data_IF_759300222208
#
_entry.id   IF_759300222208
#
_cell.length_a   1.000
_cell.length_b   1.000
_cell.length_c   1.000
_cell.angle_alpha   90.00
_cell.angle_beta   90.00
_cell.angle_gamma   90.00
#
_symmetry.space_group_name_H-M   'P 1'
#
loop_
_entity.id
_entity.type
_entity.pdbx_description
1 polymer ?
#
# COMPACT_ATOMS: atom_id res chain seq x y z
N UNK A 1 -6.08 -19.84 29.35
CA UNK A 1 -5.09 -21.12 29.12
C UNK A 1 -3.96 -20.55 29.28
N UNK A 2 -3.01 -20.89 30.28
CA UNK A 2 -1.76 -20.96 30.48
C UNK A 2 -0.61 -21.53 29.73
N UNK A 3 0.56 -21.00 29.33
CA UNK A 3 1.32 -21.29 28.20
C UNK A 3 1.89 -22.72 28.62
N UNK A 4 1.79 -23.39 30.10
CA UNK A 4 2.22 -24.28 30.21
C UNK A 4 0.69 -25.46 30.13
N UNK A 5 -0.27 -25.19 29.56
CA UNK A 5 -1.38 -25.99 28.95
C UNK A 5 -1.89 -25.69 27.50
N UNK A 6 -0.76 -25.05 26.99
CA UNK A 6 -0.78 -24.54 25.95
C UNK A 6 -0.25 -26.08 25.02
N UNK A 7 -1.59 -27.09 24.41
CA UNK A 7 -1.42 -28.32 23.77
C UNK A 7 -0.59 -27.66 21.96
N UNK A 8 0.61 -27.86 21.80
CA UNK A 8 0.93 -27.81 20.21
C UNK A 8 0.27 -28.60 19.52
N UNK A 9 -0.80 -27.66 18.61
CA UNK A 9 -1.49 -28.36 17.44
C UNK A 9 -0.31 -29.50 16.55
N UNK A 10 -0.83 -30.50 16.10
CA UNK A 10 0.76 -31.59 15.16
C UNK A 10 0.77 -30.71 14.11
N UNK A 11 -0.12 -29.51 13.33
CA UNK A 11 -0.29 -28.94 11.87
C UNK A 11 1.16 -27.92 12.32
N UNK A 12 1.25 -27.41 13.59
CA UNK A 12 2.15 -26.31 14.02
C UNK A 12 3.52 -26.87 14.83
N UNK A 13 3.59 -28.35 14.74
CA UNK A 13 4.65 -29.03 15.73
C UNK A 13 6.28 -28.55 15.12
N UNK A 14 6.44 -28.67 13.56
CA UNK A 14 7.33 -28.84 12.99
C UNK A 14 8.35 -27.01 13.07
N UNK A 15 6.57 -26.23 13.07
CA UNK A 15 6.71 -24.30 13.16
C UNK A 15 7.92 -24.04 14.82
N UNK A 16 6.91 -24.94 15.31
CA UNK A 16 7.81 -24.49 17.04
C UNK A 16 9.14 -24.87 17.28
N UNK A 17 9.63 -26.21 16.40
CA UNK A 17 10.62 -27.01 16.48
C UNK A 17 11.81 -26.63 15.24
N UNK A 18 11.48 -25.52 14.53
CA UNK A 18 12.49 -25.03 13.22
C UNK A 18 13.64 -24.82 14.07
N UNK A 19 14.87 -25.06 12.85
CA UNK A 19 16.16 -24.01 13.27
C UNK A 19 16.56 -22.74 12.34
N UNK A 20 15.48 -22.50 11.58
CA UNK A 20 15.57 -21.34 10.63
C UNK A 20 15.60 -20.31 11.34
N UNK A 21 16.36 -19.66 11.12
CA UNK A 21 16.13 -17.88 11.71
C UNK A 21 14.67 -17.26 10.91
N UNK A 22 14.29 -17.53 9.55
CA UNK A 22 13.45 -16.98 9.03
C UNK A 22 11.98 -17.81 8.97
N UNK A 23 11.03 -17.94 8.55
CA UNK A 23 9.86 -18.84 8.71
C UNK A 23 8.64 -17.47 7.78
N UNK A 24 8.42 -18.50 6.75
CA UNK A 24 6.54 -17.98 6.39
C UNK A 24 5.67 -19.31 6.18
N UNK A 25 4.60 -19.13 6.58
CA UNK A 25 3.45 -19.58 7.46
C UNK A 25 2.41 -19.41 6.46
N UNK A 26 1.71 -19.98 5.71
CA UNK A 26 0.50 -19.90 4.48
C UNK A 26 -0.38 -20.81 4.95
N UNK A 27 -1.38 -20.08 6.07
CA UNK A 27 -2.36 -20.82 6.41
C UNK A 27 -3.54 -20.10 6.30
N UNK A 28 -4.66 -21.76 6.12
CA UNK A 28 -5.85 -21.50 6.34
C UNK A 28 -6.52 -20.60 7.38
N UNK A 29 -8.21 -19.92 7.24
CA UNK A 29 -9.04 -19.55 7.86
C UNK A 29 -9.20 -20.09 8.74
N UNK A 30 -9.13 -19.90 10.43
CA UNK A 30 -9.55 -21.22 11.81
C UNK A 30 -8.44 -21.90 11.97
N UNK A 31 -7.05 -21.93 10.96
CA UNK A 31 -5.76 -22.86 11.62
C UNK A 31 -5.61 -22.66 13.13
N UNK A 32 -5.73 -21.69 13.73
CA UNK A 32 -5.10 -21.50 15.11
C UNK A 32 -3.93 -20.71 15.13
N UNK A 33 -3.07 -19.69 13.71
CA UNK A 33 -2.02 -19.30 13.51
C UNK A 33 -2.07 -18.20 14.23
N UNK A 34 -2.56 -17.42 14.93
CA UNK A 34 -2.58 -16.72 15.97
C UNK A 34 -1.67 -16.67 17.38
N UNK A 35 -3.08 -18.06 17.73
CA UNK A 35 -2.35 -18.78 19.16
C UNK A 35 -0.75 -19.09 19.18
N UNK A 36 -1.09 -19.97 18.05
CA UNK A 36 0.72 -20.24 17.29
C UNK A 36 1.41 -19.20 17.32
N UNK A 37 1.48 -18.45 17.20
CA UNK A 37 2.45 -16.98 16.97
C UNK A 37 2.92 -16.75 18.03
N UNK A 38 1.83 -15.78 19.50
CA UNK A 38 1.89 -16.10 20.55
C UNK A 38 2.18 -16.80 21.16
N UNK A 39 2.25 -18.35 21.42
CA UNK A 39 2.89 -19.49 21.94
C UNK A 39 4.41 -19.51 21.34
N UNK A 40 4.74 -19.09 20.51
CA UNK A 40 5.78 -19.15 20.04
C UNK A 40 6.56 -17.96 20.87
N UNK A 41 6.40 -16.83 20.51
CA UNK A 41 6.96 -15.30 20.95
C UNK A 41 6.91 -15.68 22.63
N UNK A 42 5.74 -16.11 23.40
CA UNK A 42 6.56 -16.20 25.09
C UNK A 42 7.13 -17.54 25.28
N UNK A 43 7.28 -18.45 24.34
CA UNK A 43 8.49 -19.60 24.40
C UNK A 43 9.65 -18.71 24.43
N UNK A 44 9.91 -18.81 23.43
CA UNK A 44 11.05 -17.50 22.95
C UNK A 44 11.74 -16.54 23.77
N UNK A 45 10.61 -16.02 24.60
CA UNK A 45 10.74 -14.82 25.20
C UNK A 45 11.25 -15.42 27.31
N UNK A 46 10.38 -16.58 27.11
CA UNK A 46 10.73 -17.05 28.60
C UNK A 46 12.14 -17.98 28.83
N UNK A 47 12.37 -18.96 27.56
CA UNK A 47 14.08 -19.31 27.45
C UNK A 47 15.13 -18.41 27.10
N UNK A 48 14.71 -17.16 26.51
CA UNK A 48 16.00 -16.26 25.90
C UNK A 48 16.85 -16.03 27.50
N UNK A 49 17.68 -15.92 27.25
CA UNK A 49 19.27 -15.82 28.06
C UNK A 49 19.70 -14.40 27.44
N UNK A 50 19.33 -13.64 26.99
CA UNK A 50 20.02 -12.07 26.25
C UNK A 50 19.25 -11.64 27.52
N UNK A 51 19.92 -10.76 27.71
CA UNK A 51 19.43 -9.52 28.82
C UNK A 51 18.60 -8.44 27.74
N UNK A 52 17.43 -8.14 28.35
CA UNK A 52 16.50 -7.31 28.15
C UNK A 52 16.05 -7.67 26.83
N UNK A 53 15.74 -8.78 26.70
CA UNK A 53 14.83 -9.60 25.06
C UNK A 53 14.01 -8.76 24.87
N UNK A 54 13.88 -8.45 23.32
CA UNK A 54 12.28 -7.60 22.68
C UNK A 54 12.08 -8.54 21.83
N UNK A 55 10.83 -8.71 21.99
CA UNK A 55 9.57 -9.67 21.17
C UNK A 55 8.70 -9.02 20.67
N UNK A 56 8.26 -8.70 19.42
CA UNK A 56 7.19 -8.08 18.55
C UNK A 56 6.34 -9.04 18.08
N UNK A 57 4.79 -8.57 17.88
CA UNK A 57 3.88 -9.41 17.38
C UNK A 57 3.15 -7.54 16.59
N UNK A 58 3.27 -8.33 15.56
CA UNK A 58 2.28 -7.11 14.07
C UNK A 58 1.46 -7.44 13.48
N UNK A 59 0.56 -6.68 13.89
CA UNK A 59 -0.77 -7.05 12.48
C UNK A 59 -0.97 -5.70 11.85
N UNK A 60 -2.02 -5.78 10.99
CA UNK A 60 -1.97 -4.61 10.16
C UNK A 60 -2.62 -3.32 11.05
N UNK A 61 -3.51 -3.87 11.45
CA UNK A 61 -3.82 -2.50 12.54
C UNK A 61 -3.88 -2.78 13.89
N UNK A 62 -3.30 -1.52 14.21
CA UNK A 62 -3.07 -1.85 16.33
C UNK A 62 -4.59 -2.06 17.02
N UNK A 63 -5.64 -2.12 16.38
CA UNK A 63 -7.24 -2.25 16.73
C UNK A 63 -7.35 -4.22 16.64
N UNK A 64 -6.97 -4.43 15.68
CA UNK A 64 -6.41 -6.19 15.89
C UNK A 64 -5.41 -6.96 16.63
N UNK A 65 -4.65 -6.27 17.05
CA UNK A 65 -3.83 -6.69 18.41
C UNK A 65 -4.82 -6.61 19.27
N UNK A 66 -4.85 -5.34 19.87
CA UNK A 66 -5.41 -5.00 21.00
C UNK A 66 -6.89 -6.44 21.09
N UNK A 67 -7.66 -6.26 20.34
CA UNK A 67 -8.76 -7.47 19.93
C UNK A 67 -8.65 -8.97 20.48
N UNK A 68 -7.77 -9.38 19.77
CA UNK A 68 -7.37 -10.40 18.90
C UNK A 68 -6.08 -11.25 19.57
N UNK A 69 -5.00 -10.68 19.75
CA UNK A 69 -3.91 -10.98 19.63
C UNK A 69 -3.30 -10.62 21.10
N UNK A 70 -3.32 -9.75 22.31
CA UNK A 70 -3.35 -8.86 23.20
C UNK A 70 -4.30 -10.07 24.43
N UNK A 71 -5.36 -10.61 24.35
CA UNK A 71 -6.20 -11.60 24.87
C UNK A 71 -5.69 -12.43 24.83
N UNK A 72 -5.07 -13.54 23.75
CA UNK A 72 -3.99 -14.57 24.00
C UNK A 72 -2.62 -14.20 24.10
N UNK A 73 -2.38 -12.80 24.38
CA UNK A 73 -1.34 -13.08 25.03
C UNK A 73 -0.85 -12.36 26.46
N UNK A 74 -2.08 -12.05 26.95
CA UNK A 74 -2.44 -12.51 27.82
C UNK A 74 -2.78 -13.94 29.25
N UNK A 75 -3.83 -14.70 28.15
CA UNK A 75 -4.18 -15.93 28.53
C UNK A 75 -2.99 -17.07 28.63
N UNK A 76 -2.12 -16.76 27.68
CA UNK A 76 -0.76 -17.84 27.26
C UNK A 76 0.10 -17.36 28.57
N UNK A 77 0.46 -16.18 29.16
CA UNK A 77 1.18 -15.94 29.98
C UNK A 77 0.62 -15.78 31.48
N UNK A 78 -0.66 -16.18 32.08
CA UNK A 78 -1.38 -16.13 33.40
C UNK A 78 -0.78 -16.65 33.97
N UNK A 79 -0.45 -18.17 33.77
CA UNK A 79 0.52 -18.65 34.77
C UNK A 79 2.02 -18.81 34.96
N UNK A 80 2.41 -17.25 34.44
CA UNK A 80 3.66 -17.28 34.86
C UNK A 80 3.55 -16.54 35.80
N UNK A 81 4.64 -16.51 36.93
CA UNK A 81 4.28 -15.87 38.32
C UNK A 81 5.39 -14.28 38.25
N UNK A 82 5.08 -13.42 38.23
CA UNK A 82 5.84 -12.28 38.06
C UNK A 82 5.86 -11.91 37.08
N UNK A 83 4.86 -12.12 35.93
CA UNK A 83 4.60 -10.99 35.10
C UNK A 83 3.79 -9.67 35.20
N UNK A 84 4.06 -9.13 34.16
CA UNK A 84 3.70 -7.85 34.38
C UNK A 84 2.86 -7.13 32.98
N UNK A 85 1.86 -6.90 33.43
CA UNK A 85 0.97 -6.17 31.91
C UNK A 85 1.13 -4.57 31.78
N UNK A 86 1.27 -4.28 30.44
CA UNK A 86 1.01 -2.40 30.11
C UNK A 86 -0.25 -2.76 29.23
N UNK A 87 -1.37 -2.29 30.06
CA UNK A 87 -2.77 -2.55 28.61
C UNK A 87 -2.67 -1.37 27.75
N UNK A 88 -2.21 -0.22 28.04
CA UNK A 88 -2.24 1.03 27.11
C UNK A 88 -0.67 1.05 26.13
N UNK A 89 0.07 -0.14 26.25
CA UNK A 89 0.99 -0.13 25.37
C UNK A 89 1.13 -1.86 24.76
N UNK A 90 0.21 -2.21 24.64
CA UNK A 90 0.13 -3.66 24.91
C UNK A 90 1.44 -4.72 24.90
N UNK A 91 1.64 -4.71 26.58
CA UNK A 91 3.13 -4.98 26.66
C UNK A 91 3.09 -6.11 27.73
N UNK A 92 3.55 -7.23 27.50
CA UNK A 92 3.85 -7.80 28.78
C UNK A 92 5.44 -8.00 28.65
N UNK A 93 5.74 -7.79 30.27
CA UNK A 93 7.08 -7.41 30.96
C UNK A 93 7.61 -8.86 31.75
N UNK A 94 8.67 -10.17 30.85
CA UNK A 94 8.72 -11.11 31.90
C UNK A 94 10.05 -11.16 32.89
N UNK A 95 9.75 -12.29 33.77
CA UNK A 95 10.51 -12.47 35.48
C UNK A 95 12.15 -12.23 34.89
N UNK A 96 12.48 -12.55 33.56
CA UNK A 96 13.68 -12.30 33.27
C UNK A 96 14.14 -11.33 32.47
N UNK A 97 13.34 -10.52 32.46
CA UNK A 97 13.59 -8.75 31.92
C UNK A 97 13.32 -9.55 30.23
N UNK A 98 13.01 -10.15 29.74
CA UNK A 98 12.39 -10.10 28.44
C UNK A 98 11.23 -9.39 28.02
N UNK A 99 10.66 -9.18 27.22
CA UNK A 99 9.40 -8.24 26.75
C UNK A 99 8.91 -8.83 25.31
N UNK A 100 7.78 -8.52 25.23
CA UNK A 100 6.83 -8.45 23.76
C UNK A 100 5.81 -7.57 24.21
N UNK A 101 5.81 -6.87 22.77
CA UNK A 101 4.88 -6.16 22.89
C UNK A 101 4.34 -6.21 21.28
N UNK A 102 3.19 -5.75 21.47
CA UNK A 102 2.65 -5.88 20.14
C UNK A 102 1.70 -4.30 19.24
N UNK A 103 2.20 -4.60 17.71
CA UNK A 103 2.00 -3.14 17.20
C UNK A 103 1.14 -2.98 16.55
N UNK A 104 0.55 -2.24 15.78
CA UNK A 104 -0.16 -2.13 14.53
C UNK A 104 1.03 -2.12 13.05
N UNK A 105 0.96 -2.13 12.30
CA UNK A 105 2.00 -2.00 11.02
C UNK A 105 1.11 -0.72 10.43
N UNK A 106 0.12 0.06 10.78
CA UNK A 106 -0.39 1.41 10.48
C UNK A 106 0.43 2.45 10.90
N UNK A 107 1.00 2.60 12.20
CA UNK A 107 1.72 3.36 12.56
C UNK A 107 3.61 2.52 12.47
N UNK A 108 4.01 2.69 11.51
CA UNK A 108 5.85 2.27 11.45
C UNK A 108 6.72 2.87 12.32
N UNK A 109 6.68 3.72 12.50
CA UNK A 109 7.20 5.50 13.25
C UNK A 109 7.45 4.65 14.84
N UNK A 110 6.31 3.94 15.16
CA UNK A 110 6.60 3.90 16.79
C UNK A 110 7.59 2.59 16.95
N UNK A 111 8.04 1.88 15.54
CA UNK A 111 9.12 0.79 15.34
C UNK A 111 10.28 1.22 15.26
N UNK A 112 10.26 2.45 14.89
CA UNK A 112 11.74 2.96 14.17
C UNK A 112 12.36 3.14 15.35
N UNK A 113 13.84 2.67 15.38
CA UNK A 113 14.87 2.84 16.19
C UNK A 113 14.90 1.67 17.95
N UNK A 114 13.49 0.47 17.28
CA UNK A 114 13.93 -0.73 18.39
C UNK A 114 15.11 -1.67 17.60
N UNK A 115 15.28 -3.01 19.04
CA UNK A 115 16.20 -3.70 18.49
C UNK A 115 15.17 -4.78 19.38
N UNK A 116 14.97 -6.17 17.84
CA UNK A 116 14.13 -7.55 18.55
C UNK A 116 15.05 -8.24 18.08
N UNK A 117 14.69 -9.50 19.34
CA UNK A 117 15.04 -11.00 19.09
C UNK A 117 14.28 -11.34 18.36
N UNK A 118 12.71 -11.16 18.15
CA UNK A 118 12.08 -12.05 17.32
C UNK A 118 10.88 -11.43 17.05
N UNK A 119 10.35 -11.03 15.71
CA UNK A 119 8.94 -10.26 15.45
C UNK A 119 8.29 -11.71 14.51
N UNK A 120 6.62 -11.62 14.72
CA UNK A 120 5.81 -12.05 14.26
C UNK A 120 4.84 -11.01 13.46
N UNK A 121 4.76 -11.06 11.81
CA UNK A 121 3.67 -10.09 11.01
C UNK A 121 2.81 -11.26 10.98
N UNK A 122 1.77 -10.92 11.34
CA UNK A 122 0.39 -11.78 11.22
C UNK A 122 -0.61 -11.04 10.49
N UNK A 123 -1.11 -11.52 9.32
CA UNK A 123 -1.85 -10.95 8.12
C UNK A 123 -0.71 -10.29 7.05
N UNK A 124 0.19 -10.47 6.90
CA UNK A 124 1.30 -9.93 6.16
C UNK A 124 0.95 -9.79 4.56
N UNK A 125 0.33 -10.46 4.46
CA UNK A 125 -0.84 -9.97 2.95
C UNK A 125 -1.28 -8.22 3.09
N UNK A 126 -1.61 -8.15 4.20
CA UNK A 126 -2.49 -6.65 4.74
C UNK A 126 -1.24 -5.30 4.71
N UNK A 127 0.10 -6.00 4.92
CA UNK A 127 1.15 -5.14 5.31
C UNK A 127 1.21 -4.60 4.34
N UNK A 128 1.69 -2.87 4.80
CA UNK A 128 2.91 -2.47 3.32
C UNK A 128 4.24 -2.91 3.51
N UNK A 129 4.76 -3.58 1.99
CA UNK A 129 5.95 -4.34 2.20
C UNK A 129 7.13 -3.58 2.82
N UNK A 130 6.79 -2.42 2.77
CA UNK A 130 8.23 -1.38 3.37
C UNK A 130 8.44 -1.52 4.81
N UNK A 131 7.53 -2.08 5.24
CA UNK A 131 7.51 -1.94 6.86
C UNK A 131 8.76 -3.49 7.29
N UNK A 132 8.77 -4.06 6.20
CA UNK A 132 9.97 -5.19 6.18
C UNK A 132 11.12 -4.96 6.41
N UNK A 133 11.44 -4.44 4.99
CA UNK A 133 13.22 -3.91 4.53
C UNK A 133 13.40 -2.52 5.27
N UNK A 134 12.60 -1.37 5.80
CA UNK A 134 12.89 -0.21 6.32
C UNK A 134 13.05 -0.08 7.90
N UNK A 135 12.01 -1.31 8.37
CA UNK A 135 11.40 -0.90 10.01
C UNK A 135 12.04 -1.99 10.69
N UNK A 136 11.94 -3.03 10.38
CA UNK A 136 12.24 -4.50 11.50
C UNK A 136 13.22 -5.23 10.61
N UNK A 137 13.53 -5.43 9.56
CA UNK A 137 14.86 -5.81 9.18
C UNK A 137 16.08 -5.55 10.03
N UNK A 138 16.49 -4.26 10.31
CA UNK A 138 17.50 -3.31 10.23
C UNK A 138 16.98 -3.92 11.77
N UNK A 139 15.89 -3.46 12.55
CA UNK A 139 15.86 -4.05 14.58
C UNK A 139 16.06 -5.40 14.72
N UNK A 140 16.20 -6.08 13.78
CA UNK A 140 16.41 -7.86 13.60
C UNK A 140 18.39 -7.50 13.39
N UNK A 141 18.85 -6.98 12.97
CA UNK A 141 20.34 -7.14 12.49
C UNK A 141 21.14 -7.00 13.67
N UNK A 142 21.16 -6.21 14.77
CA UNK A 142 22.21 -5.94 15.88
C UNK A 142 21.84 -6.98 16.64
N UNK A 143 21.00 -7.77 16.80
CA UNK A 143 20.90 -8.60 17.78
C UNK A 143 20.57 -10.24 17.33
N UNK A 144 20.91 -10.25 15.86
CA UNK A 144 20.49 -11.53 15.10
C UNK A 144 19.29 -12.13 15.01
N UNK A 145 18.22 -11.44 15.77
CA UNK A 145 16.76 -11.92 15.88
C UNK A 145 16.21 -12.66 14.67
N UNK A 146 14.86 -13.11 14.76
CA UNK A 146 14.47 -14.06 13.83
C UNK A 146 13.01 -13.49 13.82
N UNK A 147 12.54 -13.67 12.51
CA UNK A 147 11.15 -12.74 11.82
C UNK A 147 10.46 -14.33 11.04
N UNK A 148 9.14 -13.94 11.55
CA UNK A 148 7.65 -14.90 11.17
C UNK A 148 6.81 -14.28 10.72
N UNK A 149 6.47 -14.66 9.18
CA UNK A 149 5.64 -14.11 8.24
C UNK A 149 4.74 -14.85 8.70
N UNK A 150 2.87 -14.42 8.40
CA UNK A 150 2.29 -15.00 8.53
C UNK A 150 0.63 -15.11 7.94
N UNK A 151 0.16 -15.49 7.32
CA UNK A 151 -1.56 -15.16 6.96
C UNK A 151 -2.29 -15.70 5.94
N UNK A 152 -3.18 -15.48 5.39
CA UNK A 152 -3.71 -16.26 4.51
C UNK A 152 -3.66 -15.08 3.25
N UNK A 153 -3.36 -16.05 1.78
CA UNK A 153 -3.16 -15.39 0.78
C UNK A 153 -3.96 -14.60 0.01
N UNK A 154 -3.82 -13.23 -0.51
CA UNK A 154 -4.50 -12.37 -0.77
C UNK A 154 -3.58 -12.13 -2.55
N UNK A 155 -4.43 -12.77 -3.54
CA UNK A 155 -3.60 -13.01 -4.81
C UNK A 155 -1.78 -12.77 -5.10
N UNK A 156 -1.14 -11.92 -6.17
CA UNK A 156 -0.16 -12.06 -6.61
C UNK A 156 0.43 -11.02 -5.91
N UNK A 157 1.08 -10.88 -4.37
CA UNK A 157 1.78 -9.93 -3.57
C UNK A 157 2.56 -9.79 -3.45
N UNK A 158 2.90 -8.88 -2.18
CA UNK A 158 4.26 -9.20 -1.31
C UNK A 158 4.44 -10.30 -0.84
N UNK A 159 3.41 -11.33 0.07
CA UNK A 159 3.59 -11.95 0.52
C UNK A 159 3.38 -13.27 -0.45
N UNK A 160 2.97 -13.37 -1.31
CA UNK A 160 3.37 -14.16 -2.25
C UNK A 160 4.41 -14.33 -3.26
N UNK A 161 5.11 -13.18 -3.20
CA UNK A 161 6.69 -12.78 -3.88
C UNK A 161 7.48 -13.76 -2.55
N UNK A 162 6.95 -13.14 -1.20
CA UNK A 162 8.11 -13.98 -0.20
C UNK A 162 7.88 -15.29 -0.51
N UNK A 163 7.16 -15.84 -0.32
CA UNK A 163 6.85 -17.17 -0.46
C UNK A 163 7.06 -18.15 -1.79
N UNK A 164 7.14 -17.44 -3.13
CA UNK A 164 8.00 -18.06 -4.27
C UNK A 164 9.32 -17.90 -4.03
N UNK A 165 9.79 -17.08 -3.35
CA UNK A 165 11.48 -16.38 -3.30
C UNK A 165 11.98 -17.25 -2.30
N UNK A 166 11.06 -17.64 -1.07
CA UNK A 166 11.70 -19.11 -0.15
C UNK A 166 11.97 -20.53 -0.64
N UNK A 167 11.53 -20.54 -1.82
CA UNK A 167 11.41 -22.25 -1.96
C UNK A 167 12.50 -22.89 -2.46
N UNK A 168 13.09 -22.25 -2.35
CA UNK A 168 14.74 -22.75 -2.61
C UNK A 168 15.86 -22.45 -1.44
N UNK A 169 15.36 -22.18 -0.18
CA UNK A 169 16.12 -21.49 0.85
C UNK A 169 15.96 -22.33 1.96
N UNK A 170 17.33 -22.81 2.03
CA UNK A 170 17.45 -23.49 3.58
C UNK A 170 17.51 -22.72 4.79
N UNK A 171 17.21 -21.72 4.79
CA UNK A 171 17.73 -20.65 5.56
C UNK A 171 16.04 -20.23 6.09
N UNK A 172 14.93 -20.58 5.47
CA UNK A 172 13.68 -19.96 5.70
C UNK A 172 12.77 -21.82 5.86
N UNK A 173 12.41 -21.20 7.36
CA UNK A 173 11.12 -22.19 7.64
C UNK A 173 10.18 -22.04 6.39
N UNK A 174 8.93 -23.16 5.60
CA UNK A 174 7.76 -22.73 4.90
C UNK A 174 6.70 -23.62 5.47
N UNK A 175 5.26 -23.38 5.99
CA UNK A 175 4.42 -24.05 5.94
C UNK A 175 3.32 -23.78 5.12
N UNK A 176 2.62 -24.35 4.18
CA UNK A 176 1.45 -24.31 3.72
C UNK A 176 0.35 -24.62 4.76
N UNK A 177 -1.13 -24.69 4.75
CA UNK A 177 -1.63 -25.46 5.73
C UNK A 177 -3.09 -25.40 5.17
N UNK A 178 -3.63 -26.08 4.20
CA UNK A 178 -4.56 -26.01 3.66
C UNK A 178 -5.61 -26.77 4.58
N UNK A 179 -6.70 -26.72 4.97
CA UNK A 179 -8.01 -26.61 5.48
C UNK A 179 -8.34 -28.08 5.01
N UNK A 180 -8.39 -28.94 4.27
CA UNK A 180 -8.58 -29.86 3.16
C UNK A 180 -7.54 -31.06 3.69
N UNK A 181 -6.23 -30.43 4.38
CA UNK A 181 -4.99 -31.53 4.74
C UNK A 181 -5.25 -31.19 6.37
N UNK A 182 -5.22 -29.80 6.83
CA UNK A 182 -5.25 -30.07 8.60
C UNK A 182 -5.85 -30.97 9.16
N UNK A 183 -7.06 -31.11 8.75
CA UNK A 183 -8.18 -32.20 9.89
C UNK A 183 -8.49 -30.95 10.80
N UNK A 184 -8.32 -29.41 11.11
CA UNK A 184 -8.46 -28.77 11.53
C UNK A 184 -10.19 -28.34 11.86
N UNK A 185 -10.51 -28.44 10.74
CA UNK A 185 -12.18 -28.19 10.57
C UNK A 185 -13.18 -29.40 10.28
N UNK A 186 -14.00 -29.53 11.16
CA UNK A 186 -14.79 -30.31 10.41
C UNK A 186 -15.37 -31.00 9.04
N UNK A 187 -15.64 -31.66 8.64
CA UNK A 187 -15.18 -31.89 7.07
C UNK A 187 -17.04 -31.59 6.48
N UNK A 188 -18.18 -31.17 7.31
CA UNK A 188 -19.24 -30.85 7.41
C UNK A 188 -19.74 -29.74 7.41
N UNK A 189 -18.74 -28.89 8.17
CA UNK A 189 -18.42 -27.10 8.57
C UNK A 189 -17.26 -26.78 7.14
N UNK A 190 -16.80 -27.56 7.10
CA UNK A 190 -16.30 -26.93 5.53
C UNK A 190 -16.59 -27.05 4.16
N UNK A 191 -17.63 -28.11 3.95
CA UNK A 191 -18.57 -28.39 3.20
C UNK A 191 -19.45 -27.06 3.38
N UNK A 192 -20.33 -27.06 4.28
CA UNK A 192 -21.23 -25.71 3.86
C UNK A 192 -20.57 -24.48 4.18
N UNK A 193 -19.33 -24.30 4.30
CA UNK A 193 -18.61 -22.87 4.12
C UNK A 193 -18.40 -22.80 2.66
N UNK A 194 -18.24 -24.03 1.62
CA UNK A 194 -18.21 -24.30 0.70
C UNK A 194 -19.46 -23.61 0.08
N UNK A 195 -20.76 -24.31 0.32
CA UNK A 195 -22.09 -23.72 -0.19
C UNK A 195 -22.40 -22.21 0.10
N UNK A 196 -21.66 -21.84 1.08
CA UNK A 196 -21.95 -20.28 1.14
C UNK A 196 -21.35 -19.25 0.66
N UNK A 197 -19.76 -19.26 0.03
CA UNK A 197 -18.66 -18.79 -0.33
C UNK A 197 -18.76 -19.43 -1.96
N UNK A 198 -18.40 -17.85 -2.68
CA UNK A 198 -17.80 -17.99 -3.87
C UNK A 198 -16.70 -19.02 -4.14
N UNK A 199 -16.97 -19.90 -4.83
CA UNK A 199 -15.22 -20.54 -4.96
C UNK A 199 -13.91 -19.76 -4.63
N UNK A 200 -13.47 -18.46 -5.80
CA UNK A 200 -12.48 -17.62 -5.02
C UNK A 200 -12.16 -17.95 -3.59
N UNK A 201 -13.61 -17.22 -3.43
CA UNK A 201 -13.52 -17.59 -1.53
C UNK A 201 -12.98 -18.23 -0.67
N UNK A 202 -13.75 -19.35 -1.14
CA UNK A 202 -12.98 -20.63 -1.06
C UNK A 202 -11.72 -21.06 -0.76
N UNK A 203 -11.34 -21.01 -2.02
CA UNK A 203 -9.88 -21.33 -2.35
C UNK A 203 -8.69 -20.24 -1.92
N UNK A 204 -9.20 -19.19 -1.08
CA UNK A 204 -8.59 -18.31 -1.06
C UNK A 204 -7.98 -18.62 0.64
N UNK A 205 -9.74 -17.99 1.49
CA UNK A 205 -9.18 -18.64 2.73
C UNK A 205 -9.47 -20.11 3.22
N UNK A 206 -9.97 -21.17 2.08
CA UNK A 206 -9.68 -22.69 3.07
C UNK A 206 -8.51 -23.14 2.33
N UNK A 207 -8.49 -23.41 1.11
CA UNK A 207 -7.36 -23.50 0.56
C UNK A 207 -6.04 -23.19 0.20
N UNK A 208 -6.01 -22.03 0.61
CA UNK A 208 -4.62 -21.50 0.29
C UNK A 208 -3.95 -21.10 -0.43
N UNK A 209 -5.23 -20.72 -1.55
CA UNK A 209 -5.14 -20.42 -3.35
C UNK A 209 -4.22 -18.97 -3.31
N UNK A 210 -3.33 -18.23 -3.97
CA UNK A 210 -2.63 -17.06 -4.12
C UNK A 210 -3.36 -16.63 -5.83
N UNK A 211 -4.14 -17.78 -6.34
CA UNK A 211 -4.71 -17.63 -7.82
C UNK A 211 -5.79 -16.87 -7.33
N UNK A 212 -6.83 -16.98 -6.60
CA UNK A 212 -7.69 -16.75 -6.37
C UNK A 212 -8.33 -15.10 -6.22
N UNK A 213 -8.97 -14.85 -6.93
CA UNK A 213 -9.17 -12.83 -7.08
C UNK A 213 -9.50 -12.36 -5.88
N UNK A 214 -9.14 -11.35 -5.89
CA UNK A 214 -9.08 -10.77 -4.13
C UNK A 214 -10.45 -10.32 -3.82
N UNK A 215 -11.26 -10.64 -3.68
CA UNK A 215 -12.77 -10.32 -3.18
C UNK A 215 -13.04 -8.78 -3.09
N UNK A 216 -14.00 -7.93 -4.18
CA UNK A 216 -14.29 -6.85 -3.91
C UNK A 216 -13.19 -5.79 -4.45
N UNK A 217 -12.00 -6.26 -5.17
CA UNK A 217 -10.96 -5.71 -5.39
C UNK A 217 -11.52 -5.28 -6.59
N UNK A 218 -10.93 -3.98 -7.13
CA UNK A 218 -11.61 -3.06 -8.09
C UNK A 218 -10.55 -3.13 -9.35
N UNK A 219 -8.96 -3.76 -9.12
CA UNK A 219 -8.21 -3.94 -10.78
C UNK A 219 -7.75 -5.31 -10.66
N UNK A 220 -8.02 -6.27 -9.88
CA UNK A 220 -7.44 -7.60 -9.57
C UNK A 220 -7.23 -8.30 -11.03
N UNK A 221 -8.67 -8.20 -11.27
CA UNK A 221 -9.09 -8.75 -12.16
C UNK A 221 -8.02 -8.73 -13.85
N UNK A 222 -8.51 -7.09 -14.13
CA UNK A 222 -7.24 -6.52 -14.81
C UNK A 222 -6.23 -6.55 -15.01
N UNK A 223 -5.04 -6.67 -13.79
CA UNK A 223 -4.33 -6.87 -13.51
C UNK A 223 -3.68 -8.13 -13.55
N UNK A 224 -4.62 -9.15 -13.43
CA UNK A 224 -4.12 -10.59 -13.82
C UNK A 224 -4.20 -10.66 -14.97
N UNK A 225 -4.71 -10.03 -15.77
CA UNK A 225 -4.75 -10.03 -17.24
C UNK A 225 -3.61 -9.32 -17.94
N UNK A 226 -3.30 -8.79 -17.38
CA UNK A 226 -1.92 -7.71 -17.76
C UNK A 226 -0.78 -8.98 -17.59
N UNK A 227 -0.58 -8.91 -16.30
CA UNK A 227 0.23 -10.38 -15.63
C UNK A 227 0.15 -11.71 -16.77
N UNK A 228 -0.93 -11.81 -17.13
CA UNK A 228 -0.85 -13.03 -17.91
C UNK A 228 -0.51 -12.72 -19.48
N UNK A 229 -0.54 -11.58 -19.81
CA UNK A 229 -0.29 -10.84 -21.19
C UNK A 229 0.80 -10.62 -21.29
N UNK A 230 2.01 -10.37 -20.63
CA UNK A 230 3.10 -10.02 -20.19
C UNK A 230 3.33 -8.67 -20.02
N UNK A 231 2.36 -7.77 -19.89
CA UNK A 231 2.58 -6.63 -19.67
C UNK A 231 3.25 -6.14 -18.70
N UNK A 232 3.03 -7.17 -17.54
CA UNK A 232 4.06 -6.48 -16.48
C UNK A 232 5.35 -6.72 -16.68
N UNK A 233 5.85 -6.17 -17.18
CA UNK A 233 7.38 -6.68 -17.60
C UNK A 233 8.39 -5.52 -17.43
N UNK A 234 9.51 -5.56 -17.81
CA UNK A 234 10.41 -4.61 -18.07
C UNK A 234 10.53 -3.59 -19.25
N UNK A 235 10.28 -2.15 -18.59
CA UNK A 235 9.67 -0.89 -19.49
C UNK A 235 10.44 0.25 -19.14
N UNK A 236 11.89 0.00 -20.38
CA UNK A 236 12.79 0.81 -20.30
C UNK A 236 12.23 2.51 -20.18
N UNK A 237 13.15 3.73 -19.73
CA UNK A 237 12.62 4.58 -19.86
C UNK A 237 12.98 5.31 -21.23
N UNK A 238 12.37 6.10 -22.03
CA UNK A 238 12.62 6.51 -23.55
C UNK A 238 12.82 7.75 -23.62
N UNK A 239 14.38 8.25 -23.44
CA UNK A 239 14.81 9.39 -23.33
C UNK A 239 13.90 10.86 -24.06
N UNK A 240 13.67 9.88 -25.64
CA UNK A 240 13.29 10.74 -26.82
C UNK A 240 11.85 11.20 -26.52
N UNK A 241 11.16 10.59 -25.13
CA UNK A 241 9.45 10.83 -24.93
C UNK A 241 9.38 11.34 -23.80
N UNK A 242 8.53 12.23 -24.01
CA UNK A 242 7.90 13.16 -22.95
C UNK A 242 7.55 11.76 -21.33
N UNK A 243 7.85 12.88 -19.91
CA UNK A 243 7.67 11.56 -19.01
C UNK A 243 6.81 12.83 -18.43
N UNK A 244 5.30 12.31 -18.07
CA UNK A 244 4.18 12.46 -17.18
C UNK A 244 4.37 12.60 -15.82
N UNK A 245 3.94 13.26 -15.15
CA UNK A 245 4.35 12.36 -12.90
C UNK A 245 2.44 13.08 -12.82
N UNK A 246 2.00 12.17 -12.12
CA UNK A 246 0.68 12.37 -11.41
C UNK A 246 0.65 12.24 -9.91
N UNK A 247 0.28 13.05 -9.24
CA UNK A 247 0.46 13.21 -7.82
C UNK A 247 -1.48 12.63 -6.81
N UNK A 248 -1.16 12.11 -6.17
CA UNK A 248 -2.07 11.82 -4.90
C UNK A 248 -1.21 12.34 -3.71
N UNK A 249 -1.86 13.89 -3.43
CA UNK A 249 -1.19 14.46 -2.21
C UNK A 249 -1.67 14.07 -0.58
N UNK A 250 -0.61 13.54 -0.04
CA UNK A 250 -1.44 13.36 1.65
C UNK A 250 0.07 14.54 2.39
N UNK A 251 -0.77 14.76 3.33
CA UNK A 251 0.37 15.19 4.25
C UNK A 251 0.52 14.44 5.55
N UNK A 252 -0.75 13.90 6.22
CA UNK A 252 -0.47 13.00 7.06
C UNK A 252 -0.31 11.60 6.61
N UNK A 253 -0.84 11.45 5.54
CA UNK A 253 -0.99 10.13 4.57
C UNK A 253 0.14 10.38 3.48
N UNK A 254 0.38 8.90 2.94
CA UNK A 254 1.36 9.09 1.67
C UNK A 254 0.81 10.09 0.34
N UNK A 255 2.19 11.14 0.40
CA UNK A 255 2.12 11.22 -1.33
C UNK A 255 2.32 9.89 -2.20
N UNK A 256 1.29 9.83 -3.11
CA UNK A 256 2.14 8.64 -4.56
C UNK A 256 2.13 9.36 -6.01
N UNK A 257 3.25 8.98 -6.66
CA UNK A 257 3.37 9.56 -7.77
C UNK A 257 3.70 8.53 -8.64
N UNK A 258 3.21 8.65 -9.87
CA UNK A 258 2.81 7.58 -10.92
C UNK A 258 4.06 8.61 -11.76
N UNK A 259 4.74 7.51 -12.86
CA UNK A 259 5.23 8.16 -14.07
C UNK A 259 4.96 7.32 -14.98
N UNK A 260 4.51 7.72 -16.28
CA UNK A 260 4.09 7.60 -17.54
C UNK A 260 4.44 8.22 -19.03
N UNK A 261 5.14 7.13 -19.79
CA UNK A 261 5.47 8.18 -21.23
C UNK A 261 3.92 7.66 -22.23
N UNK A 262 3.83 8.12 -22.87
CA UNK A 262 2.44 7.57 -24.51
C UNK A 262 3.90 7.38 -25.40
N UNK A 263 3.85 5.84 -25.64
CA UNK A 263 4.27 5.35 -26.55
C UNK A 263 3.40 4.43 -28.04
N UNK A 264 3.67 4.95 -28.98
CA UNK A 264 2.55 4.24 -30.10
C UNK A 264 1.45 4.08 -29.84
N UNK A 265 0.90 5.34 -28.79
CA UNK A 265 -0.66 4.96 -28.36
C UNK A 265 -0.98 4.68 -27.01
N UNK A 266 0.29 3.11 -26.47
CA UNK A 266 0.02 2.74 -25.37
C UNK A 266 0.76 3.67 -24.21
N UNK A 267 0.28 2.87 -22.81
CA UNK A 267 0.78 4.05 -21.65
C UNK A 267 2.07 3.03 -20.85
N UNK A 268 3.19 3.21 -21.19
CA UNK A 268 4.17 2.76 -20.50
C UNK A 268 4.55 3.76 -19.48
N UNK A 269 3.70 2.91 -18.00
CA UNK A 269 4.53 3.09 -16.77
C UNK A 269 5.61 2.62 -16.07
N UNK A 270 6.46 3.75 -16.23
CA UNK A 270 8.12 3.62 -15.87
C UNK A 270 8.32 3.55 -14.73
N UNK A 271 7.67 4.32 -13.62
CA UNK A 271 8.31 4.03 -12.19
C UNK A 271 7.02 4.37 -11.43
N UNK A 272 7.46 4.38 -9.69
CA UNK A 272 6.07 4.76 -9.07
C UNK A 272 6.96 4.95 -7.59
N UNK A 273 6.85 6.01 -6.85
CA UNK A 273 7.00 6.52 -5.42
C UNK A 273 6.23 6.49 -4.64
N UNK A 274 6.07 6.44 -3.70
CA UNK A 274 5.37 6.61 -2.52
C UNK A 274 5.66 7.16 -1.18
N UNK A 275 5.88 8.34 -0.08
CA UNK A 275 6.39 8.26 1.09
C UNK A 275 5.18 9.14 2.06
N UNK A 276 5.59 9.07 2.96
CA UNK A 276 4.44 10.60 3.86
C UNK A 276 5.60 10.95 4.89
N UNK A 277 5.10 12.10 5.37
CA UNK A 277 5.70 13.21 6.09
C UNK A 277 6.55 14.23 5.49
N UNK A 278 6.57 13.95 4.41
CA UNK A 278 7.60 14.52 3.59
C UNK A 278 6.63 16.04 2.88
N UNK A 279 7.60 17.19 2.81
CA UNK A 279 7.51 18.49 2.25
C UNK A 279 7.24 18.59 0.20
N UNK A 280 6.56 19.72 0.01
CA UNK A 280 6.68 19.46 -1.56
C UNK A 280 8.06 19.73 -2.14
N UNK A 281 8.95 20.48 -1.29
CA UNK A 281 10.48 20.47 -1.99
C UNK A 281 11.24 19.26 -1.85
N UNK A 282 10.93 18.24 -1.03
CA UNK A 282 11.04 16.99 -1.45
C UNK A 282 10.99 16.23 -2.32
N UNK A 283 9.36 16.09 -3.08
CA UNK A 283 9.37 15.58 -4.19
C UNK A 283 9.63 16.61 -5.29
N UNK A 284 10.03 17.44 -5.00
CA UNK A 284 10.30 18.39 -6.41
C UNK A 284 11.91 17.96 -6.31
N UNK A 285 12.94 17.23 -5.62
CA UNK A 285 14.12 17.26 -5.29
C UNK A 285 13.78 15.55 -6.38
N UNK A 286 12.91 14.50 -5.74
CA UNK A 286 12.64 13.31 -6.10
C UNK A 286 12.19 13.44 -7.70
N UNK A 287 11.44 14.41 -8.29
CA UNK A 287 11.58 14.37 -9.71
C UNK A 287 12.50 15.09 -10.74
N UNK A 288 13.82 15.89 -9.65
CA UNK A 288 14.94 15.97 -10.12
C UNK A 288 16.09 15.17 -10.63
N UNK A 289 15.69 13.83 -9.22
CA UNK A 289 16.67 12.80 -9.03
C UNK A 289 16.69 11.68 -10.36
N UNK A 290 15.50 11.99 -10.84
CA UNK A 290 14.90 10.77 -11.69
C UNK A 290 15.79 11.23 -12.80
N UNK A 291 16.03 12.39 -12.89
CA UNK A 291 16.27 13.07 -14.52
C UNK A 291 15.58 12.76 -15.41
N UNK A 292 14.70 12.28 -15.83
CA UNK A 292 13.05 12.33 -16.43
C UNK A 292 12.83 13.87 -17.44
N UNK A 293 12.83 13.13 -18.82
CA UNK A 293 12.58 14.59 -19.42
C UNK A 293 10.91 14.63 -19.38
N UNK A 294 10.36 15.71 -18.71
CA UNK A 294 9.27 15.97 -18.05
C UNK A 294 8.41 16.79 -18.84
N UNK A 295 7.33 16.47 -19.49
CA UNK A 295 6.36 17.04 -20.36
C UNK A 295 6.94 18.78 -19.70
N UNK A 296 5.99 19.60 -20.73
CA UNK A 296 6.56 21.33 -20.52
C UNK A 296 5.19 22.09 -20.78
N UNK A 297 5.45 22.93 -20.13
CA UNK A 297 3.96 24.26 -20.33
C UNK A 297 4.69 24.93 -20.64
N UNK A 298 4.93 25.55 -21.51
CA UNK A 298 5.52 27.15 -21.73
C UNK A 298 7.24 26.25 -21.74
N UNK A 299 7.79 27.30 -20.93
CA UNK A 299 9.55 26.72 -20.56
C UNK A 299 9.90 25.84 -19.70
N UNK A 300 8.64 25.58 -18.68
CA UNK A 300 9.24 24.97 -17.62
C UNK A 300 8.12 23.74 -17.54
N UNK A 301 9.08 22.61 -17.36
CA UNK A 301 8.39 21.27 -16.99
C UNK A 301 7.23 21.07 -16.32
N UNK A 302 6.62 20.33 -16.21
CA UNK A 302 4.90 19.98 -15.52
C UNK A 302 4.55 19.12 -15.20
N UNK A 303 3.90 18.86 -13.96
CA UNK A 303 2.83 18.01 -13.45
C UNK A 303 1.49 17.50 -13.22
N UNK A 304 0.92 16.61 -12.87
CA UNK A 304 -0.31 16.56 -12.65
C UNK A 304 -0.61 16.14 -11.44
N UNK A 305 -1.52 17.10 -10.98
CA UNK A 305 -2.15 17.42 -9.36
C UNK A 305 -3.43 17.45 -9.63
N UNK A 306 -4.10 16.92 -8.13
CA UNK A 306 -5.28 16.19 -7.99
C UNK A 306 -5.98 17.93 -7.88
N UNK A 307 -7.44 18.37 -7.53
CA UNK A 307 -8.02 19.33 -7.75
C UNK A 307 -7.64 19.99 -6.73
N UNK A 308 -7.52 19.76 -5.62
CA UNK A 308 -7.73 20.10 -4.08
C UNK A 308 -5.86 20.71 -4.03
N UNK A 309 -4.87 20.46 -4.87
CA UNK A 309 -3.70 21.33 -4.62
C UNK A 309 -3.81 22.10 -5.09
N UNK A 310 -4.79 23.19 -5.46
CA UNK A 310 -5.43 24.71 -4.97
C UNK A 310 -5.57 25.23 -4.06
N UNK A 311 -5.86 24.42 -3.29
CA UNK A 311 -6.32 24.99 -1.87
C UNK A 311 -4.43 25.42 -1.03
N UNK A 312 -5.27 27.03 -0.49
CA UNK A 312 -4.11 27.14 0.31
C UNK A 312 -4.41 27.19 1.85
N UNK A 313 -3.30 26.81 2.48
CA UNK A 313 -3.49 25.85 3.50
C UNK A 313 -2.35 27.22 4.78
N UNK A 314 -3.02 27.27 5.82
CA UNK A 314 -1.96 28.06 6.95
C UNK A 314 -0.58 27.43 7.34
N UNK A 315 -0.81 25.87 7.16
CA UNK A 315 0.69 25.36 7.32
C UNK A 315 2.04 25.49 6.03
N UNK A 316 0.99 26.32 5.23
CA UNK A 316 2.15 26.25 4.02
C UNK A 316 2.34 28.00 3.82
N UNK A 317 2.34 28.65 4.92
CA UNK A 317 2.02 30.04 4.96
C UNK A 317 1.30 30.57 4.08
N UNK A 318 0.11 30.29 3.57
CA UNK A 318 -1.22 30.45 3.19
C UNK A 318 -0.95 30.01 1.78
N UNK A 319 -0.01 29.56 0.85
CA UNK A 319 0.20 28.71 -0.45
C UNK A 319 -0.42 27.51 -0.84
N UNK A 320 -0.62 27.51 -1.77
CA UNK A 320 -1.84 26.26 -2.86
C UNK A 320 -0.36 25.53 -2.52
N UNK A 321 -0.22 23.95 -2.96
CA UNK A 321 0.26 22.80 -3.80
C UNK A 321 0.92 23.59 -5.02
N UNK A 322 -0.37 23.47 -5.74
CA UNK A 322 0.43 24.66 -7.19
C UNK A 322 1.32 25.41 -7.16
N UNK A 323 1.14 26.70 -6.30
CA UNK A 323 2.25 27.26 -5.64
C UNK A 323 3.51 27.29 -5.43
N UNK A 324 3.60 26.19 -4.51
CA UNK A 324 4.85 25.40 -4.09
C UNK A 324 5.70 24.90 -5.49
N UNK A 325 4.99 24.23 -6.00
CA UNK A 325 5.67 23.71 -7.17
C UNK A 325 5.86 24.66 -8.51
N UNK A 326 5.09 25.31 -8.42
CA UNK A 326 5.86 26.72 -9.27
C UNK A 326 6.86 27.20 -8.77
N UNK A 327 7.23 27.71 -7.72
CA UNK A 327 8.35 28.21 -7.43
C UNK A 327 9.20 27.15 -6.98
N UNK A 328 9.36 26.10 -7.47
CA UNK A 328 10.39 25.03 -6.93
C UNK A 328 10.76 24.45 -8.97
N UNK A 329 10.02 25.51 -10.00
CA UNK A 329 10.44 25.07 -11.19
C UNK A 329 9.37 24.68 -11.91
N UNK A 330 8.63 24.07 -11.35
CA UNK A 330 7.44 23.15 -12.07
C UNK A 330 5.96 23.60 -12.13
N UNK A 331 5.76 23.55 -13.51
CA UNK A 331 4.11 24.08 -13.84
C UNK A 331 3.24 23.59 -13.30
N UNK A 332 2.07 22.88 -12.95
CA UNK A 332 1.07 22.14 -12.43
C UNK A 332 -0.31 22.37 -13.65
N UNK A 333 -0.65 21.22 -13.58
CA UNK A 333 -2.30 20.98 -14.48
C UNK A 333 -3.36 20.57 -13.55
N UNK A 334 -4.24 20.67 -13.11
CA UNK A 334 -4.62 20.09 -12.44
C UNK A 334 -6.10 18.94 -12.95
N UNK A 335 -5.75 17.84 -12.33
CA UNK A 335 -6.92 16.71 -13.08
C UNK A 335 -8.18 17.35 -12.68
N UNK A 336 -9.31 16.95 -13.74
CA UNK A 336 -10.41 17.32 -13.38
C UNK A 336 -11.13 16.54 -12.57
N UNK A 337 -11.79 16.89 -11.44
CA UNK A 337 -12.60 16.38 -10.58
C UNK A 337 -13.16 15.45 -11.15
N UNK A 338 -13.00 13.89 -10.81
CA UNK A 338 -13.99 12.72 -10.96
C UNK A 338 -14.75 12.04 -9.62
N UNK A 339 -16.04 11.75 -9.91
CA UNK A 339 -16.70 10.70 -8.80
C UNK A 339 -15.40 9.78 -8.37
N UNK A 340 -15.77 9.32 -6.99
CA UNK A 340 -14.00 8.15 -7.17
C UNK A 340 -14.99 7.34 -7.59
N UNK A 341 -16.03 6.63 -7.99
CA UNK A 341 -16.54 5.51 -8.86
C UNK A 341 -15.85 5.99 -10.27
N UNK A 342 -16.71 7.00 -10.82
CA UNK A 342 -16.04 7.53 -12.55
C UNK A 342 -14.58 7.28 -12.28
N UNK A 343 -13.74 8.20 -11.61
CA UNK A 343 -12.17 7.32 -11.51
C UNK A 343 -12.05 6.13 -11.38
N UNK A 344 -12.49 5.40 -10.79
CA UNK A 344 -12.32 3.86 -10.93
C UNK A 344 -12.40 3.02 -12.18
N UNK A 345 -13.55 3.41 -12.57
CA UNK A 345 -14.21 3.42 -13.88
C UNK A 345 -13.05 3.68 -15.08
N UNK A 346 -12.81 4.80 -15.26
CA UNK A 346 -11.47 5.38 -16.07
C UNK A 346 -10.41 4.29 -15.90
N UNK A 347 -9.65 3.93 -14.73
CA UNK A 347 -8.74 3.38 -13.78
C UNK A 347 -8.92 1.62 -14.86
N UNK A 348 -10.38 1.11 -14.33
CA UNK A 348 -10.41 -0.21 -15.26
C UNK A 348 -10.05 0.30 -16.79
N UNK A 349 -10.41 0.95 -17.51
CA UNK A 349 -10.68 1.52 -18.87
C UNK A 349 -9.18 1.55 -19.39
N UNK A 350 -8.40 2.41 -18.55
CA UNK A 350 -7.14 2.74 -18.49
C UNK A 350 -5.85 1.56 -18.36
N UNK A 351 -6.28 0.68 -17.69
CA UNK A 351 -5.18 -0.50 -17.34
C UNK A 351 -4.95 -1.58 -18.40
N UNK A 352 -5.87 -1.73 -19.61
CA UNK A 352 -5.71 -2.59 -20.96
C UNK A 352 -4.50 -1.80 -21.32
N UNK A 353 -4.54 -0.74 -21.29
CA UNK A 353 -3.48 0.21 -22.72
C UNK A 353 -2.08 0.16 -21.75
N UNK A 354 -2.17 0.12 -20.53
CA UNK A 354 -0.74 0.23 -19.78
C UNK A 354 0.57 -1.35 -19.79
N UNK A 355 1.84 -0.71 -20.15
CA UNK A 355 2.46 -1.54 -19.96
C UNK A 355 3.40 -1.15 -18.53
N UNK A 356 3.69 -1.97 -17.49
CA UNK A 356 4.24 -1.96 -15.91
C UNK A 356 5.49 -2.00 -16.18
N UNK A 357 6.49 -1.44 -15.82
CA UNK A 357 7.42 -1.59 -15.74
C UNK A 357 7.81 -2.74 -13.94
N UNK A 358 8.02 -3.86 -14.00
CA UNK A 358 7.63 -5.04 -12.79
C UNK A 358 8.72 -4.11 -11.59
N UNK A 359 9.84 -3.64 -11.58
CA UNK A 359 10.68 -3.55 -10.68
C UNK A 359 10.53 -2.00 -10.35
N UNK A 360 10.35 -1.41 -11.23
CA UNK A 360 9.84 0.27 -10.88
C UNK A 360 9.10 0.65 -10.10
N UNK A 361 7.75 -0.30 -10.49
CA UNK A 361 6.48 0.01 -10.62
C UNK A 361 5.78 -1.08 -9.33
N UNK A 362 6.46 -1.76 -8.65
CA UNK A 362 6.20 -3.28 -7.83
C UNK A 362 5.41 -2.79 -6.44
N UNK A 363 5.76 -1.72 -5.82
CA UNK A 363 5.27 -0.99 -4.23
C UNK A 363 3.56 -1.06 -5.11
N UNK A 364 3.55 -0.20 -5.97
CA UNK A 364 1.99 0.49 -6.61
C UNK A 364 1.85 -0.48 -7.42
N UNK A 365 1.78 -1.54 -7.96
CA UNK A 365 0.90 -2.63 -8.30
C UNK A 365 0.84 -3.48 -7.73
N UNK A 366 1.10 -3.66 -6.14
CA UNK A 366 1.04 -4.25 -4.94
C UNK A 366 -0.17 -3.66 -4.32
N UNK A 367 -0.15 -2.13 -4.41
CA UNK A 367 -1.12 -1.73 -3.57
C UNK A 367 -2.63 -1.61 -5.11
N UNK A 368 -2.46 -1.26 -6.33
CA UNK A 368 -3.64 -1.30 -6.98
C UNK A 368 -4.31 -3.44 -7.14
N UNK A 369 -3.43 -4.00 -7.20
CA UNK A 369 -4.10 -5.02 -6.66
C UNK A 369 -5.11 -5.65 -5.11
N UNK A 370 -4.34 -4.97 -4.19
CA UNK A 370 -4.97 -4.58 -2.65
C UNK A 370 -6.18 -3.57 -2.68
N UNK A 371 -5.98 -2.64 -3.80
CA UNK A 371 -6.97 -1.75 -3.40
C UNK A 371 -8.89 -2.45 -3.49
N UNK A 372 -9.57 -2.27 -2.45
CA UNK A 372 -10.50 -3.36 -2.40
C UNK A 372 -11.81 -2.47 -1.77
N UNK A 373 -13.16 -2.81 -1.84
CA UNK A 373 -13.83 -2.46 -0.97
C UNK A 373 -13.98 -2.72 0.20
N UNK A 374 -14.38 -1.58 1.00
CA UNK A 374 -14.89 -1.85 2.48
C UNK A 374 -16.15 -3.13 2.39
N UNK A 375 -15.52 -3.66 3.24
CA UNK A 375 -16.79 -4.62 3.71
C UNK A 375 -17.33 -4.77 4.88
N UNK A 376 -18.74 -4.68 4.98
CA UNK A 376 -19.46 -4.37 6.11
C UNK A 376 -19.60 -5.63 7.02
N UNK A 377 -19.05 -6.21 8.30
CA UNK A 377 -18.84 -7.00 8.75
C UNK A 377 -20.54 -7.43 9.70
N UNK A 378 -20.94 -6.23 10.15
CA UNK A 378 -22.50 -6.31 10.17
C UNK A 378 -23.50 -6.75 9.40
N UNK A 379 -23.35 -6.00 8.63
CA UNK A 379 -24.31 -6.55 7.21
C UNK A 379 -23.89 -7.58 6.28
N UNK A 380 -23.06 -8.19 6.44
CA UNK A 380 -22.41 -9.10 5.42
C UNK A 380 -22.50 -8.09 4.04
N UNK A 381 -21.91 -7.23 3.61
CA UNK A 381 -22.32 -6.68 2.59
C UNK A 381 -20.86 -6.00 2.17
N UNK A 382 -20.61 -5.71 1.28
CA UNK A 382 -19.43 -4.75 0.29
C UNK A 382 -20.17 -3.06 0.56
N UNK A 383 -19.60 -2.49 0.81
CA UNK A 383 -20.11 -1.05 0.76
C UNK A 383 -19.29 -0.38 -0.19
N UNK A 384 -20.24 0.84 -0.99
CA UNK A 384 -19.45 1.23 -2.03
C UNK A 384 -18.67 1.91 -2.47
N UNK A 385 -17.91 2.44 -1.16
CA UNK A 385 -16.61 3.17 -1.14
C UNK A 385 -15.55 2.18 -0.67
N UNK A 386 -14.41 2.58 -1.48
CA UNK A 386 -13.29 2.10 -1.26
C UNK A 386 -12.54 1.87 0.41
N UNK A 387 -11.84 0.61 0.67
CA UNK A 387 -11.69 0.24 1.87
C UNK A 387 -10.20 1.86 1.96
N UNK A 388 -10.47 2.66 2.55
CA UNK A 388 -9.27 3.59 3.00
C UNK A 388 -8.34 2.77 3.90
N UNK A 389 -7.23 2.75 2.99
CA UNK A 389 -6.17 2.27 3.80
C UNK A 389 -4.59 2.71 3.06
N UNK A 390 -3.69 2.25 3.48
CA UNK A 390 -2.34 2.80 2.74
C UNK A 390 -2.41 2.04 0.84
N UNK A 391 -3.29 1.70 0.74
CA UNK A 391 -3.38 1.38 -0.79
C UNK A 391 -4.07 2.19 -1.62
N UNK A 392 -4.52 3.10 -1.00
CA UNK A 392 -5.49 4.37 -1.14
C UNK A 392 -4.70 5.72 -2.32
N UNK A 393 -3.85 5.57 -1.39
CA UNK A 393 -3.11 6.93 -2.62
C UNK A 393 -2.66 6.29 -3.19
N UNK A 394 -1.64 5.45 -3.79
CA UNK A 394 -0.66 4.77 -4.80
C UNK A 394 -2.39 4.37 -5.91
N UNK A 395 -3.70 4.43 -5.45
CA UNK A 395 -4.51 3.95 -6.17
C UNK A 395 -5.35 5.21 -6.55
N UNK A 396 -5.13 6.27 -5.89
CA UNK A 396 -5.88 7.25 -5.90
C UNK A 396 -4.58 8.50 -7.16
N UNK A 397 -3.74 8.12 -7.11
CA UNK A 397 -2.54 8.68 -7.53
C UNK A 397 -2.61 7.86 -9.19
N UNK A 398 -2.72 6.77 -9.41
CA UNK A 398 -2.90 6.35 -10.54
C UNK A 398 -4.72 5.86 -10.92
N UNK A 399 -5.50 6.38 -10.71
CA UNK A 399 -6.70 7.91 -11.00
C UNK A 399 -6.67 9.02 -11.42
N UNK A 400 -5.26 9.57 -10.99
CA UNK A 400 -5.43 11.18 -11.76
C UNK A 400 -4.67 10.57 -13.07
N UNK A 401 -3.39 9.40 -12.77
CA UNK A 401 -2.76 9.08 -14.09
C UNK A 401 -4.02 8.72 -15.45
N UNK A 402 -5.22 7.98 -14.75
CA UNK A 402 -6.09 7.76 -15.67
C UNK A 402 -6.90 8.72 -16.21
N UNK A 403 -7.25 9.52 -15.92
CA UNK A 403 -7.87 10.86 -15.97
C UNK A 403 -6.73 11.78 -17.34
N UNK A 404 -5.72 11.75 -16.60
CA UNK A 404 -4.29 12.87 -17.38
C UNK A 404 -4.25 13.02 -18.44
N UNK A 405 -3.89 11.23 -18.99
CA UNK A 405 -3.47 10.92 -20.20
C UNK A 405 -4.35 10.57 -21.07
N UNK A 406 -5.95 10.66 -21.27
CA UNK A 406 -6.77 11.58 -22.27
C UNK A 406 -6.98 13.16 -21.97
N UNK A 407 -6.69 13.56 -21.00
CA UNK A 407 -6.64 14.77 -21.26
C UNK A 407 -5.78 15.57 -22.24
N UNK A 408 -4.40 14.95 -22.32
CA UNK A 408 -3.23 15.21 -22.86
C UNK A 408 -3.09 14.80 -24.68
N UNK A 409 -4.77 13.47 -25.06
CA UNK A 409 -4.99 13.28 -26.14
C UNK A 409 -5.83 14.14 -26.78
N UNK A 410 -6.73 15.22 -25.85
CA UNK A 410 -7.65 15.94 -26.91
C UNK A 410 -7.11 17.25 -27.14
N UNK A 411 -7.23 17.11 -28.80
CA UNK A 411 -6.72 18.31 -29.35
C UNK A 411 -6.94 19.59 -28.90
N UNK A 412 -5.58 20.09 -28.72
CA UNK A 412 -5.67 21.53 -28.20
C UNK A 412 -6.26 22.48 -29.05
N UNK A 413 -7.26 23.20 -28.33
CA UNK A 413 -8.38 24.02 -28.99
C UNK A 413 -7.70 25.20 -30.14
N UNK A 414 -8.05 25.33 -30.95
CA UNK A 414 -7.34 26.55 -31.58
C UNK A 414 -7.03 28.18 -31.13
N UNK A 415 -5.81 27.88 -31.29
CA UNK A 415 -5.20 29.59 -30.73
C UNK A 415 -6.71 30.35 -31.04
N UNK A 416 -6.91 31.08 -29.50
CA UNK A 416 -8.39 31.72 -29.62
C UNK A 416 -7.58 33.30 -30.21
N UNK A 417 -8.01 33.16 -31.58
CA UNK A 417 -7.49 34.57 -32.32
C UNK A 417 -7.81 35.65 -31.73
N UNK A 418 -6.88 36.22 -30.70
CA UNK A 418 -7.75 37.97 -30.42
C UNK A 418 -7.70 39.12 -31.61
N UNK A 419 -8.85 38.60 -32.23
CA UNK A 419 -8.78 39.83 -33.42
C UNK A 419 -8.58 41.23 -31.91
N UNK A 420 -7.33 42.11 -32.85
CA UNK A 420 -7.23 43.29 -31.79
C UNK A 420 -8.72 43.68 -31.81
N UNK A 421 -9.48 44.25 -30.98
CA UNK A 421 -10.75 44.57 -30.54
C UNK A 421 -11.29 45.38 -31.95
N UNK A 422 -12.19 44.81 -32.53
CA UNK A 422 -12.36 45.69 -33.92
C UNK A 422 -13.68 46.80 -33.01
N UNK A 423 -12.71 47.99 -33.25
CA UNK A 423 -13.32 49.45 -32.86
C UNK A 423 -14.47 49.41 -33.90
N UNK A 424 -15.96 49.67 -32.85
CA UNK A 424 -17.33 49.42 -33.68
C UNK A 424 -16.86 50.91 -34.51
N UNK A 425 -17.50 51.22 -35.87
CA UNK A 425 -17.59 53.03 -35.98
C UNK A 425 -18.07 54.21 -35.38
N UNK A 426 -18.71 53.42 -34.38
CA UNK A 426 -19.25 54.53 -33.27
C UNK A 426 -18.37 54.90 -32.51
N UNK A 427 -17.56 53.87 -32.28
CA UNK A 427 -16.29 54.13 -31.18
C UNK A 427 -15.25 55.11 -32.00
N UNK A 428 -14.84 55.07 -32.77
CA UNK A 428 -13.87 55.60 -33.94
C UNK A 428 -14.73 57.11 -33.90
N UNK A 429 -15.60 56.85 -34.47
CA UNK A 429 -16.66 58.69 -34.37
C UNK A 429 -16.64 59.18 -33.13
N UNK A 430 -16.47 58.73 -32.04
CA UNK A 430 -16.42 58.68 -30.66
C UNK A 430 -15.19 59.26 -30.41
N UNK A 431 -14.10 58.47 -30.85
CA UNK A 431 -12.78 58.70 -30.26
C UNK A 431 -12.25 59.97 -31.20
N UNK A 432 -12.81 60.06 -32.62
CA UNK A 432 -12.40 61.76 -33.25
C UNK A 432 -13.17 62.95 -32.85
N UNK A 433 -14.17 62.83 -32.34
CA UNK A 433 -14.43 63.90 -31.66
C UNK A 433 -14.33 64.62 -30.68
N UNK A 434 -13.53 63.48 -29.57
CA UNK A 434 -13.19 63.59 -28.39
C UNK A 434 -11.71 64.24 -28.47
N UNK A 435 -10.79 63.60 -29.66
CA UNK A 435 -9.84 64.61 -30.38
C UNK A 435 -9.69 66.01 -30.57
N UNK A 436 -11.31 66.70 -31.94
CA UNK A 436 -11.56 67.52 -31.68
C UNK A 436 -11.77 68.66 -30.63
N UNK A 437 -12.24 68.31 -29.55
CA UNK A 437 -12.91 68.71 -28.37
C UNK A 437 -11.38 69.10 -27.78
N UNK A 438 -10.33 68.43 -27.59
CA UNK A 438 -9.51 68.78 -27.34
C UNK A 438 -7.97 69.62 -27.80
N UNK A 439 -8.37 69.79 -28.87
CA UNK A 439 -7.38 70.29 -29.76
C UNK A 439 -7.90 72.02 -30.26
N UNK A 440 -9.25 72.62 -29.48
CA UNK A 440 -9.93 73.66 -29.72
C UNK A 440 -9.40 74.23 -28.12
#
# INVERSE_FOLDING_TARGET
MGINQYAVRDAFDKFHRRSQRWGVLVCHRRAGKTVACIAELVTCALVCTKKNARYAYIAPLYIQCKDIAWVYAKELTSDIPGIAYNESELRVDLPNGSRIRLYGADNPDRMRGLYLDGVILDEYADMKPSIWGEVLRPALSDRKGWGVFIGTPKGHNSFYDLWQRTESSADWFRLMLKASDSGLIDPVELAAARCEMTDDQFQQEFQCSFEAAIQGSYYGKELAVLESSGQITAVPHQPDVEVHAAFDIGYSDDTAIWWWQLVNGEIHVIDHYATNGENIAFYATILSERGYNYSKMGSKPFVWLPHDARAKTLAAAGKSVQQQFLELGYASRIVPTLSIQDGIQATRMTLPKCWFDREKCKDGLNSLSLYRREFDEGRKVFREHPLHDWTSHDADAFRMLSVAWREEQKPKPPPEIRYPTQQTIAELIKQQRNKRINDD
#
